data_IF_841504438006
#
_entry.id   IF_841504438006
#
_cell.length_a   1.000
_cell.length_b   1.000
_cell.length_c   1.000
_cell.angle_alpha   90.00
_cell.angle_beta   90.00
_cell.angle_gamma   90.00
#
_symmetry.space_group_name_H-M   'P 1'
#
loop_
_entity.id
_entity.type
_entity.pdbx_description
1 polymer ?
#
# COMPACT_ATOMS: atom_id res chain seq x y z
N UNK A 1 7.79 -29.16 26.70
CA UNK A 1 7.31 -27.45 27.06
C UNK A 1 6.75 -26.76 26.21
N UNK A 2 5.48 -26.15 26.60
CA UNK A 2 4.06 -25.24 25.50
C UNK A 2 4.76 -23.71 26.23
N UNK A 3 4.88 -23.47 24.88
CA UNK A 3 5.26 -21.84 25.42
C UNK A 3 4.21 -21.02 26.10
N UNK A 4 4.15 -21.01 27.35
CA UNK A 4 3.04 -19.54 28.10
C UNK A 4 2.91 -18.67 27.52
N UNK A 5 1.56 -18.61 26.78
CA UNK A 5 1.38 -17.44 25.82
C UNK A 5 1.39 -16.06 26.60
N UNK A 6 3.10 -15.33 25.99
CA UNK A 6 2.56 -13.38 27.00
C UNK A 6 1.18 -13.30 26.85
N UNK A 7 1.04 -12.54 27.84
CA UNK A 7 -0.36 -11.92 28.38
C UNK A 7 -0.16 -10.52 27.20
N UNK A 8 -1.30 -10.77 26.18
CA UNK A 8 -1.29 -9.50 25.59
C UNK A 8 -1.82 -8.72 26.20
N UNK A 9 -1.10 -7.40 26.23
CA UNK A 9 -1.65 -5.88 27.00
C UNK A 9 -2.62 -5.97 26.05
N UNK A 10 -3.70 -5.25 26.55
CA UNK A 10 -4.80 -4.94 26.00
C UNK A 10 -4.28 -4.04 24.86
N UNK A 11 -4.57 -4.24 23.97
CA UNK A 11 -4.57 -3.72 22.46
C UNK A 11 -5.13 -2.26 22.34
N UNK A 12 -4.57 -1.01 23.05
CA UNK A 12 -5.13 -0.14 23.38
C UNK A 12 -5.71 1.02 22.23
N UNK A 13 -7.45 0.34 21.87
CA UNK A 13 -7.82 1.45 20.99
C UNK A 13 -7.70 1.37 19.84
N UNK A 14 -6.72 1.97 19.30
CA UNK A 14 -6.20 2.44 18.20
C UNK A 14 -6.04 1.08 17.22
N UNK A 15 -5.71 0.02 17.68
CA UNK A 15 -5.71 -1.23 16.75
C UNK A 15 -7.23 -1.18 16.72
N UNK A 16 -8.45 -1.33 17.16
CA UNK A 16 -9.95 -1.45 17.05
C UNK A 16 -10.55 -0.96 16.19
N UNK A 17 -10.07 -0.11 15.66
CA UNK A 17 -10.32 0.42 14.06
C UNK A 17 -10.33 -0.46 12.93
N UNK A 18 -8.52 -0.98 12.66
CA UNK A 18 -8.54 -1.85 12.10
C UNK A 18 -9.47 -3.14 11.87
N UNK A 19 -10.16 -3.71 12.91
CA UNK A 19 -10.80 -4.49 13.43
C UNK A 19 -12.36 -4.03 12.43
N UNK A 20 -12.34 -2.62 12.74
CA UNK A 20 -14.19 -2.02 12.29
C UNK A 20 -14.15 -2.32 10.60
N UNK A 21 -12.72 -1.49 10.06
CA UNK A 21 -12.55 -1.28 8.70
C UNK A 21 -11.29 -2.20 8.22
N UNK A 22 -11.66 -3.70 8.57
CA UNK A 22 -10.12 -4.76 7.87
C UNK A 22 -10.08 -4.21 6.74
N UNK A 23 -8.85 -3.85 6.48
CA UNK A 23 -8.49 -3.50 4.75
C UNK A 23 -8.42 -5.40 4.10
N UNK A 24 -8.80 -5.10 2.64
CA UNK A 24 -9.03 -6.54 2.53
C UNK A 24 -7.32 -6.86 2.18
N UNK A 25 -6.77 -7.95 2.64
CA UNK A 25 -5.40 -9.18 2.39
C UNK A 25 -5.47 -9.15 1.09
N UNK A 26 -4.99 -8.65 0.08
CA UNK A 26 -4.90 -8.90 -1.28
C UNK A 26 -3.42 -9.53 -1.62
N UNK A 27 -3.39 -10.54 -2.18
CA UNK A 27 -2.24 -11.29 -2.82
C UNK A 27 -1.84 -10.80 -3.82
N UNK A 28 -0.66 -9.48 -3.93
CA UNK A 28 -0.37 -9.30 -4.92
C UNK A 28 0.16 -9.77 -6.14
N UNK A 29 0.18 -9.23 -7.42
CA UNK A 29 0.61 -9.36 -8.40
C UNK A 29 2.16 -9.35 -8.74
N UNK A 30 2.76 -9.94 -7.93
CA UNK A 30 4.41 -9.72 -8.31
C UNK A 30 5.04 -9.78 -9.72
N UNK A 31 4.62 -10.60 -10.19
CA UNK A 31 5.23 -10.33 -12.05
C UNK A 31 4.67 -9.09 -12.32
N UNK A 32 3.58 -8.56 -12.61
CA UNK A 32 3.03 -7.26 -12.76
C UNK A 32 4.70 -6.06 -11.99
N UNK A 33 4.08 -6.22 -10.70
CA UNK A 33 4.88 -5.43 -9.83
C UNK A 33 6.31 -5.51 -10.31
N UNK A 34 6.65 -6.82 -10.94
CA UNK A 34 8.22 -6.89 -10.94
C UNK A 34 8.73 -5.45 -12.23
N UNK A 35 7.96 -6.09 -13.69
CA UNK A 35 8.23 -5.42 -14.34
C UNK A 35 7.97 -3.91 -14.25
N UNK A 36 7.01 -3.54 -13.62
CA UNK A 36 6.19 -1.86 -13.40
C UNK A 36 7.81 -1.22 -12.60
N UNK A 37 8.24 -2.00 -11.36
CA UNK A 37 9.31 -1.97 -10.49
C UNK A 37 10.66 -0.92 -11.71
N UNK A 38 11.11 -1.94 -12.82
CA UNK A 38 12.04 -2.19 -13.71
C UNK A 38 11.41 -0.72 -14.76
N UNK A 39 10.27 -0.94 -14.94
CA UNK A 39 10.36 0.17 -16.09
C UNK A 39 10.11 1.94 -15.60
N UNK A 40 9.39 2.07 -14.20
CA UNK A 40 9.39 3.02 -13.59
C UNK A 40 10.84 3.45 -12.44
N UNK A 41 11.58 2.48 -12.26
CA UNK A 41 12.78 2.91 -11.40
C UNK A 41 12.17 3.12 -10.09
N UNK A 42 11.22 2.31 -9.61
CA UNK A 42 10.82 2.48 -8.23
C UNK A 42 10.72 1.01 -7.56
N UNK A 43 10.69 0.83 -6.09
CA UNK A 43 11.17 -0.25 -5.37
C UNK A 43 10.33 -1.21 -5.62
N UNK A 44 10.25 -2.42 -5.11
CA UNK A 44 9.05 -3.31 -5.40
C UNK A 44 8.04 -3.58 -4.95
N UNK A 45 8.16 -2.69 -3.71
CA UNK A 45 6.78 -2.35 -2.98
C UNK A 45 5.86 -1.38 -3.17
N UNK A 46 6.58 -0.47 -3.64
CA UNK A 46 6.27 1.03 -4.71
C UNK A 46 5.03 0.53 -5.71
N UNK A 47 5.87 -0.70 -6.49
CA UNK A 47 5.03 -1.49 -7.73
C UNK A 47 4.11 -2.00 -7.42
N UNK A 48 3.98 -2.58 -6.09
CA UNK A 48 3.05 -3.42 -5.87
C UNK A 48 1.58 -2.56 -5.48
N UNK A 49 1.98 -1.11 -5.34
CA UNK A 49 0.64 -0.57 -4.99
C UNK A 49 0.07 0.13 -6.37
N UNK A 50 1.08 0.15 -6.97
CA UNK A 50 0.92 0.65 -8.58
C UNK A 50 0.41 -0.39 -9.47
N UNK A 51 0.60 -1.25 -9.14
CA UNK A 51 0.13 -2.73 -10.20
C UNK A 51 -1.33 -3.40 -9.55
N UNK A 52 -1.48 -2.94 -8.06
CA UNK A 52 -3.28 -3.12 -7.67
C UNK A 52 -3.80 -1.95 -8.22
N UNK A 53 -3.42 -0.82 -7.80
CA UNK A 53 -4.10 0.35 -8.49
C UNK A 53 -4.51 0.24 -9.98
N UNK A 54 -3.50 -0.18 -10.41
CA UNK A 54 -4.34 -0.51 -11.88
C UNK A 54 -5.35 -1.66 -12.16
N UNK A 55 -5.22 -2.93 -11.25
CA UNK A 55 -5.68 -3.88 -11.42
C UNK A 55 -7.18 -3.26 -11.40
N UNK A 56 -7.29 -2.62 -9.76
CA UNK A 56 -8.70 -2.32 -9.57
C UNK A 56 -9.48 -1.26 -9.79
N UNK A 57 -8.51 -0.60 -10.48
CA UNK A 57 -8.93 0.60 -11.32
C UNK A 57 -9.27 2.10 -10.57
N UNK A 58 -8.29 2.25 -9.31
CA UNK A 58 -8.79 3.18 -8.32
C UNK A 58 -7.53 4.15 -8.30
N UNK A 59 -8.06 5.19 -7.39
CA UNK A 59 -6.69 6.31 -6.93
C UNK A 59 -5.80 5.23 -6.25
N UNK A 60 -4.30 5.87 -6.61
CA UNK A 60 -2.96 5.92 -5.63
C UNK A 60 -2.93 6.72 -4.59
N UNK A 61 -3.60 7.02 -3.65
CA UNK A 61 -2.84 7.75 -2.45
C UNK A 61 -1.68 7.57 -1.94
N UNK A 62 -1.06 8.31 -2.21
CA UNK A 62 0.47 7.83 -1.31
C UNK A 62 1.10 9.45 -0.40
N UNK A 63 1.45 9.40 0.25
CA UNK A 63 2.49 10.39 0.93
C UNK A 63 3.67 10.23 0.62
N UNK A 64 4.06 9.84 0.08
CA UNK A 64 5.36 9.20 -0.99
C UNK A 64 5.85 10.45 -1.50
N UNK A 65 6.42 11.96 -1.51
CA UNK A 65 6.48 12.72 -2.49
C UNK A 65 7.15 12.02 -3.90
N UNK A 66 8.92 11.22 -3.01
CA UNK A 66 9.69 10.96 -4.29
C UNK A 66 9.04 10.16 -5.27
N UNK A 67 8.16 9.11 -4.60
CA UNK A 67 7.00 8.50 -5.46
C UNK A 67 6.10 9.20 -6.55
N UNK A 68 5.20 9.84 -5.97
CA UNK A 68 4.71 10.71 -6.20
C UNK A 68 5.21 11.51 -7.45
N UNK A 69 6.57 12.37 -7.15
CA UNK A 69 7.03 12.66 -8.70
C UNK A 69 7.19 11.39 -9.77
N UNK A 70 8.01 10.79 -9.05
CA UNK A 70 8.45 9.71 -10.49
C UNK A 70 6.83 9.29 -11.24
N UNK A 71 5.69 8.76 -10.15
CA UNK A 71 4.71 8.44 -10.75
C UNK A 71 3.60 9.24 -11.27
N UNK A 72 3.39 10.24 -10.91
CA UNK A 72 2.03 11.14 -11.41
C UNK A 72 2.09 11.84 -13.08
N UNK A 73 3.39 11.98 -13.42
CA UNK A 73 3.65 12.50 -15.06
C UNK A 73 2.80 11.49 -15.82
N UNK A 74 2.86 10.24 -15.12
CA UNK A 74 2.63 8.73 -16.15
C UNK A 74 1.39 8.40 -16.02
N UNK A 75 1.00 8.62 -14.51
CA UNK A 75 -0.21 8.00 -14.18
C UNK A 75 -1.51 8.61 -12.86
N UNK A 76 -2.28 9.29 -13.99
CA UNK A 76 -3.06 10.67 -13.30
C UNK A 76 -3.41 10.33 -12.12
N UNK A 77 -4.11 9.08 -12.07
CA UNK A 77 -4.85 8.57 -10.77
C UNK A 77 -4.09 8.48 -9.26
N UNK A 78 -2.69 8.41 -9.85
CA UNK A 78 -1.10 8.63 -8.20
C UNK A 78 -1.72 10.06 -7.95
N UNK A 79 -2.25 10.36 -6.62
CA UNK A 79 -2.46 11.22 -5.64
C UNK A 79 -1.83 11.68 -4.44
N UNK A 80 -1.27 12.53 -4.43
CA UNK A 80 -0.74 12.87 -3.00
C UNK A 80 -1.88 13.12 -2.04
N UNK A 81 -1.65 12.40 -0.83
CA UNK A 81 -2.32 12.36 0.77
C UNK A 81 -2.03 14.33 1.16
N UNK A 82 -3.10 14.66 1.00
CA UNK A 82 -3.23 15.87 1.90
C UNK A 82 -2.81 17.39 0.62
N UNK A 83 -2.99 17.07 -0.87
CA UNK A 83 -2.69 17.61 -1.69
C UNK A 83 -4.36 18.46 -2.04
N UNK A 84 -5.41 18.21 -0.99
CA UNK A 84 -6.71 18.35 -1.43
C UNK A 84 -7.69 17.54 -2.63
N UNK A 85 -7.18 16.27 -1.99
CA UNK A 85 -8.02 14.84 -2.65
C UNK A 85 -9.56 15.16 -2.43
#
# INVERSE_FOLDING_TARGET
>A
MAATPLPLRKPERHFDLIRLRCPELVEPDVDTAFRLALQRQISLWDAIYLALALERRCDLITADRRLYRTLAPHYPFVKMLGSGL
#
